data_IF_037992006121
#
_entry.id   IF_037992006121
#
_cell.length_a   1.000
_cell.length_b   1.000
_cell.length_c   1.000
_cell.angle_alpha   90.00
_cell.angle_beta   90.00
_cell.angle_gamma   90.00
#
_symmetry.space_group_name_H-M   'P 1'
#
loop_
_entity.id
_entity.type
_entity.pdbx_description
1 polymer ?
#
# COMPACT_ATOMS: atom_id res chain seq x y z
N UNK A 1 10.83 -28.03 9.17
CA UNK A 1 10.09 -26.63 9.00
C UNK A 1 8.89 -26.77 8.10
N UNK A 2 9.20 -27.48 6.78
CA UNK A 2 7.93 -28.25 5.80
C UNK A 2 6.65 -28.74 6.60
N UNK A 3 6.46 -29.08 7.64
CA UNK A 3 5.30 -29.66 8.18
C UNK A 3 4.58 -27.91 8.58
N UNK A 4 5.36 -27.26 9.46
CA UNK A 4 4.50 -25.89 10.24
C UNK A 4 3.84 -25.44 8.50
N UNK A 5 4.74 -25.17 7.81
CA UNK A 5 4.45 -23.99 6.60
C UNK A 5 3.08 -25.00 5.88
N UNK A 6 2.88 -26.50 6.01
CA UNK A 6 1.48 -27.31 5.32
C UNK A 6 0.24 -26.91 6.46
N UNK A 7 0.83 -26.92 7.62
CA UNK A 7 -0.28 -26.59 8.58
C UNK A 7 -0.86 -25.36 8.38
N UNK A 8 0.01 -24.45 8.50
CA UNK A 8 -0.54 -22.86 8.12
C UNK A 8 -1.65 -22.76 6.70
N UNK A 9 -0.70 -23.54 5.40
CA UNK A 9 -1.62 -23.20 4.41
C UNK A 9 -3.20 -24.08 4.46
N UNK A 10 -3.04 -25.77 5.19
CA UNK A 10 -3.90 -26.59 5.24
C UNK A 10 -5.04 -26.05 6.23
N UNK A 11 -4.53 -24.77 7.51
CA UNK A 11 -5.41 -24.02 8.56
C UNK A 11 -6.60 -23.03 7.47
N UNK A 12 -5.72 -22.30 6.83
CA UNK A 12 -6.21 -21.10 5.94
C UNK A 12 -7.33 -22.21 5.19
N UNK A 13 -6.82 -22.98 4.20
CA UNK A 13 -8.16 -23.66 3.54
C UNK A 13 -9.48 -24.38 4.34
N UNK A 14 -8.84 -24.57 5.36
CA UNK A 14 -10.07 -25.10 6.19
C UNK A 14 -10.83 -24.50 6.86
N UNK A 15 -10.48 -23.36 6.93
CA UNK A 15 -11.52 -21.96 7.30
C UNK A 15 -12.32 -21.35 6.10
N UNK A 16 -11.13 -20.75 5.48
CA UNK A 16 -12.37 -20.93 3.98
C UNK A 16 -13.61 -21.70 3.20
N UNK A 17 -13.00 -22.99 3.65
CA UNK A 17 -14.06 -23.78 3.49
C UNK A 17 -15.24 -23.98 4.61
N UNK A 18 -14.77 -23.85 5.87
CA UNK A 18 -15.67 -23.83 6.87
C UNK A 18 -17.08 -22.32 6.96
N UNK A 19 -16.33 -21.55 6.17
CA UNK A 19 -16.98 -20.33 6.21
C UNK A 19 -17.75 -20.14 4.67
N UNK A 20 -17.67 -20.56 4.04
CA UNK A 20 -18.51 -21.28 2.78
C UNK A 20 -19.53 -22.23 3.17
N UNK A 21 -19.19 -23.11 3.78
CA UNK A 21 -20.10 -24.19 4.02
C UNK A 21 -21.42 -23.93 4.57
N UNK A 22 -20.80 -23.27 6.24
CA UNK A 22 -21.59 -22.58 7.02
C UNK A 22 -22.74 -21.00 6.25
N UNK A 23 -21.95 -20.32 5.62
CA UNK A 23 -22.24 -19.30 4.69
C UNK A 23 -21.71 -18.00 5.39
N UNK A 24 -20.84 -17.99 6.73
CA UNK A 24 -20.37 -17.12 7.48
C UNK A 24 -19.62 -15.76 6.36
N UNK A 25 -19.54 -14.31 7.39
CA UNK A 25 -18.97 -13.50 6.14
C UNK A 25 -17.84 -13.04 6.63
N UNK A 26 -17.05 -13.72 7.48
CA UNK A 26 -15.65 -13.67 7.93
C UNK A 26 -15.24 -14.64 8.80
N UNK A 27 -13.68 -14.09 8.89
CA UNK A 27 -12.77 -15.40 9.52
C UNK A 27 -12.99 -14.74 11.42
N UNK A 28 -13.68 -13.48 11.24
CA UNK A 28 -14.10 -13.41 13.06
C UNK A 28 -15.12 -14.03 13.18
N UNK A 29 -16.30 -14.06 11.85
CA UNK A 29 -17.03 -14.68 12.40
C UNK A 29 -17.44 -16.40 12.81
N UNK A 30 -16.62 -16.51 11.81
CA UNK A 30 -15.46 -18.25 11.85
C UNK A 30 -15.18 -18.50 13.37
N UNK A 31 -14.38 -17.62 14.21
CA UNK A 31 -14.22 -17.29 15.18
C UNK A 31 -15.00 -17.67 16.74
N UNK A 32 -15.83 -16.74 16.51
CA UNK A 32 -16.77 -16.69 17.50
C UNK A 32 -17.79 -17.63 17.22
N UNK A 33 -17.93 -18.70 16.29
CA UNK A 33 -18.95 -19.53 16.17
C UNK A 33 -18.23 -20.97 16.56
N UNK A 34 -16.65 -21.29 16.49
CA UNK A 34 -16.46 -22.03 17.34
C UNK A 34 -15.49 -22.13 18.80
N UNK A 35 -15.41 -20.30 19.26
CA UNK A 35 -15.09 -20.07 20.32
C UNK A 35 -13.73 -20.24 20.73
N UNK A 36 -13.26 -19.66 19.09
CA UNK A 36 -11.89 -19.34 19.54
C UNK A 36 -11.29 -17.96 18.87
N UNK A 37 -10.07 -17.74 19.59
CA UNK A 37 -9.71 -16.41 19.59
C UNK A 37 -9.19 -15.59 18.19
N UNK A 38 -9.76 -14.62 17.79
CA UNK A 38 -9.22 -14.39 16.24
C UNK A 38 -7.75 -13.91 16.34
N UNK A 39 -7.21 -13.38 16.96
CA UNK A 39 -6.00 -12.53 17.44
C UNK A 39 -5.16 -13.68 16.85
N UNK A 40 -4.86 -14.79 17.87
CA UNK A 40 -4.74 -16.22 17.81
C UNK A 40 -4.29 -17.07 16.85
N UNK A 41 -5.96 -16.72 16.28
CA UNK A 41 -5.82 -17.39 14.60
C UNK A 41 -4.94 -16.74 13.47
N UNK A 42 -5.25 -15.65 13.48
CA UNK A 42 -4.72 -14.73 12.74
C UNK A 42 -2.85 -15.12 12.63
N UNK A 43 -2.35 -14.76 14.08
CA UNK A 43 -0.82 -15.09 14.13
C UNK A 43 -0.39 -16.54 13.98
N UNK A 44 -1.23 -17.53 13.70
CA UNK A 44 -1.27 -18.92 13.63
C UNK A 44 -1.19 -18.82 11.71
N UNK A 45 -1.83 -18.38 10.91
CA UNK A 45 -1.67 -18.12 10.00
C UNK A 45 -1.03 -17.01 8.55
N UNK A 46 -0.68 -16.35 10.09
CA UNK A 46 0.51 -15.26 9.26
C UNK A 46 2.15 -15.65 9.81
N UNK A 47 2.40 -16.85 10.41
CA UNK A 47 3.47 -16.98 11.11
C UNK A 47 3.96 -16.75 12.03
N UNK A 48 2.83 -15.88 13.26
CA UNK A 48 3.91 -15.12 14.20
C UNK A 48 3.87 -15.99 15.36
N UNK A 49 3.05 -17.22 15.16
CA UNK A 49 3.18 -18.02 15.92
C UNK A 49 3.95 -19.59 16.04
N UNK A 50 4.02 -20.21 17.01
CA UNK A 50 4.61 -21.52 16.77
C UNK A 50 3.09 -22.27 16.58
N UNK A 51 3.27 -23.26 15.49
CA UNK A 51 1.93 -23.87 14.80
C UNK A 51 2.63 -25.41 14.77
N UNK A 52 2.89 -25.38 16.08
CA UNK A 52 3.30 -27.13 16.89
C UNK A 52 2.38 -28.09 16.59
N UNK A 53 2.33 -29.56 16.90
CA UNK A 53 1.34 -30.64 16.21
C UNK A 53 0.43 -30.90 17.42
N UNK A 54 0.54 -30.07 19.05
CA UNK A 54 -0.49 -30.24 19.74
C UNK A 54 -1.88 -28.85 20.11
N UNK A 55 -1.15 -27.65 19.13
CA UNK A 55 -1.95 -26.54 18.88
C UNK A 55 -2.75 -26.88 17.90
N UNK A 56 -2.23 -27.71 16.57
CA UNK A 56 -2.99 -28.23 15.54
C UNK A 56 -4.01 -29.23 15.71
N UNK A 57 -3.90 -30.17 16.57
CA UNK A 57 -4.64 -31.07 17.10
C UNK A 57 -6.06 -30.47 18.60
N UNK A 58 -5.63 -29.37 19.07
CA UNK A 58 -6.64 -28.61 19.77
C UNK A 58 -7.51 -27.71 18.63
N UNK A 59 -7.10 -27.58 17.93
CA UNK A 59 -7.73 -27.01 16.47
C UNK A 59 -8.83 -27.26 16.07
N UNK A 60 -8.00 -28.64 15.89
CA UNK A 60 -8.90 -30.26 14.53
C UNK A 60 -10.00 -30.25 15.81
N UNK A 61 -9.62 -30.54 16.89
CA UNK A 61 -10.91 -30.88 18.32
C UNK A 61 -11.83 -29.55 18.55
N UNK A 62 -11.37 -28.43 18.49
CA UNK A 62 -12.57 -27.92 18.89
C UNK A 62 -13.26 -26.95 18.09
N UNK A 63 -13.01 -27.52 16.22
CA UNK A 63 -13.49 -27.05 15.29
C UNK A 63 -13.98 -28.20 14.81
N UNK A 64 -13.98 -29.48 15.26
CA UNK A 64 -14.74 -30.88 14.94
C UNK A 64 -14.23 -31.56 13.48
N UNK A 65 -12.76 -30.91 12.80
CA UNK A 65 -11.95 -31.20 12.07
C UNK A 65 -11.61 -32.55 12.39
N UNK A 66 -11.20 -33.70 11.17
CA UNK A 66 -10.77 -34.94 11.64
C UNK A 66 -9.27 -34.57 12.10
N UNK A 67 -8.81 -35.47 12.57
CA UNK A 67 -7.55 -35.84 13.66
C UNK A 67 -6.53 -35.90 12.67
N UNK A 68 -5.16 -34.91 12.40
CA UNK A 68 -4.21 -34.97 11.55
C UNK A 68 -4.84 -34.25 9.94
N UNK A 69 -5.86 -33.16 10.01
CA UNK A 69 -6.33 -33.32 8.79
C UNK A 69 -5.42 -32.07 8.54
N UNK A 70 -4.86 -31.24 9.28
CA UNK A 70 -4.18 -30.23 9.28
C UNK A 70 -2.40 -30.49 8.56
N UNK A 71 -2.24 -31.90 8.84
CA UNK A 71 -0.82 -32.58 8.29
C UNK A 71 -1.00 -33.25 7.25
N UNK A 72 -2.19 -33.63 6.74
CA UNK A 72 -2.07 -33.92 4.99
C UNK A 72 -1.63 -33.33 3.89
N UNK A 73 -0.82 -34.11 3.19
CA UNK A 73 -0.47 -33.29 1.50
C UNK A 73 -1.71 -33.64 0.83
N UNK A 74 -2.62 -32.49 0.58
CA UNK A 74 -4.03 -32.36 0.23
C UNK A 74 -4.76 -32.89 0.42
N UNK A 75 -5.80 -31.67 1.37
CA UNK A 75 -7.30 -31.96 1.12
C UNK A 75 -7.85 -31.84 0.05
N UNK A 76 -7.78 -32.40 -1.05
CA UNK A 76 -8.86 -32.57 -2.48
C UNK A 76 -10.38 -32.91 -2.24
N UNK A 77 -11.40 -32.35 -1.56
CA UNK A 77 -12.40 -33.17 -1.93
C UNK A 77 -12.93 -33.80 -2.69
N UNK A 78 -12.82 -34.87 -2.81
CA UNK A 78 -13.16 -35.84 -3.79
C UNK A 78 -13.58 -37.46 -2.90
N UNK A 79 -14.57 -37.26 -2.69
CA UNK A 79 -15.42 -38.79 -2.73
C UNK A 79 -16.79 -38.79 -3.16
N UNK A 80 -17.60 -38.73 -4.23
CA UNK A 80 -18.33 -39.66 -4.48
C UNK A 80 -18.77 -39.77 -6.16
N UNK A 81 -18.65 -41.38 -6.11
CA UNK A 81 -19.24 -41.79 -6.74
C UNK A 81 -19.21 -42.06 -8.48
N UNK A 82 -19.02 -43.86 -8.33
CA UNK A 82 -18.69 -43.89 -9.98
C UNK A 82 -20.03 -44.03 -10.66
N UNK A 83 -20.20 -43.95 -11.97
CA UNK A 83 -20.77 -45.42 -12.81
C UNK A 83 -20.30 -44.56 -14.39
N UNK A 84 -20.11 -45.89 -14.88
CA UNK A 84 -20.00 -46.02 -16.28
C UNK A 84 -20.72 -45.54 -16.97
N UNK A 85 -20.65 -45.10 -18.59
CA UNK A 85 -21.06 -44.85 -19.28
C UNK A 85 -20.61 -44.21 -20.82
N UNK A 86 -20.16 -44.64 -21.68
CA UNK A 86 -19.51 -44.61 -22.76
C UNK A 86 -19.95 -43.68 -24.21
N UNK A 87 -19.95 -42.71 -24.44
CA UNK A 87 -20.13 -42.16 -25.44
C UNK A 87 -19.42 -41.10 -26.41
N UNK A 88 -18.58 -41.18 -27.11
CA UNK A 88 -18.48 -39.75 -28.08
C UNK A 88 -18.54 -39.07 -27.89
N UNK A 89 -18.36 -37.54 -27.17
CA UNK A 89 -18.95 -36.38 -27.48
C UNK A 89 -17.86 -35.31 -26.83
N UNK A 90 -17.80 -34.26 -27.92
CA UNK A 90 -16.59 -32.90 -28.00
C UNK A 90 -16.51 -32.66 -26.57
N UNK A 91 -15.47 -32.98 -26.68
CA UNK A 91 -14.59 -32.25 -24.89
C UNK A 91 -14.92 -31.02 -25.36
N UNK A 92 -15.87 -30.02 -24.96
CA UNK A 92 -15.55 -28.55 -24.15
C UNK A 92 -14.80 -28.74 -23.17
N UNK A 93 -13.67 -28.00 -23.22
CA UNK A 93 -13.01 -27.64 -21.73
C UNK A 93 -13.81 -26.76 -21.04
N UNK A 94 -13.94 -26.68 -19.97
CA UNK A 94 -14.29 -25.47 -19.25
C UNK A 94 -13.85 -24.66 -18.99
N UNK A 95 -13.59 -23.04 -20.08
CA UNK A 95 -13.14 -22.27 -19.45
C UNK A 95 -12.44 -21.66 -18.09
N UNK A 96 -11.72 -21.85 -17.71
CA UNK A 96 -11.46 -22.04 -15.96
C UNK A 96 -10.88 -21.00 -16.30
N UNK A 97 -11.70 -19.42 -15.66
CA UNK A 97 -11.04 -18.38 -14.93
C UNK A 97 -10.53 -18.62 -14.20
N UNK A 98 -9.14 -18.25 -14.19
CA UNK A 98 -7.93 -18.57 -13.32
C UNK A 98 -8.05 -16.94 -13.03
N UNK A 99 -9.02 -16.44 -12.17
CA UNK A 99 -9.00 -15.79 -10.75
C UNK A 99 -6.95 -16.18 -10.37
N UNK A 100 -6.17 -15.19 -10.71
CA UNK A 100 -5.10 -15.09 -10.09
C UNK A 100 -5.15 -14.71 -8.67
N UNK A 101 -5.37 -15.24 -7.74
CA UNK A 101 -4.91 -14.91 -6.40
C UNK A 101 -3.85 -14.69 -6.00
N UNK A 102 -3.42 -13.84 -6.90
CA UNK A 102 -2.06 -13.02 -6.46
C UNK A 102 -2.88 -12.47 -4.91
N UNK A 103 -2.39 -13.33 -3.33
CA UNK A 103 -2.72 -12.28 -2.59
C UNK A 103 -2.32 -11.10 -2.78
N UNK A 104 -3.24 -10.10 -2.58
CA UNK A 104 -2.64 -8.73 -2.34
C UNK A 104 -1.62 -8.41 -1.19
N UNK A 105 -0.34 -8.65 -1.88
CA UNK A 105 1.10 -7.61 -0.73
C UNK A 105 0.91 -6.38 -0.47
N UNK A 106 -0.30 -5.90 0.01
CA UNK A 106 -0.36 -4.50 0.53
C UNK A 106 0.91 -3.79 0.96
N UNK A 107 1.34 -2.98 0.21
CA UNK A 107 2.42 -2.19 0.40
C UNK A 107 2.29 -1.15 1.48
N UNK A 108 3.15 -0.58 2.02
CA UNK A 108 2.83 0.47 3.32
C UNK A 108 3.57 1.14 3.08
N UNK A 109 2.47 2.91 3.42
CA UNK A 109 3.47 3.86 2.61
C UNK A 109 2.87 5.12 4.12
N UNK A 110 4.42 5.30 4.13
CA UNK A 110 4.38 6.21 5.29
C UNK A 110 3.70 7.35 5.19
N UNK A 111 2.68 7.93 6.29
CA UNK A 111 1.80 9.28 6.46
C UNK A 111 2.48 10.09 7.55
N UNK A 112 2.27 11.21 7.15
CA UNK A 112 2.90 12.76 7.57
C UNK A 112 1.89 13.92 7.83
N UNK A 113 0.98 13.88 8.89
CA UNK A 113 0.14 14.70 9.06
C UNK A 113 0.30 16.31 9.61
N UNK A 114 1.36 16.06 10.53
CA UNK A 114 1.88 17.82 11.49
C UNK A 114 3.10 17.72 10.89
N UNK A 115 3.64 18.03 9.44
CA UNK A 115 4.71 18.83 9.21
C UNK A 115 4.04 20.44 9.65
N UNK A 116 3.50 20.97 9.72
CA UNK A 116 3.75 22.30 10.48
C UNK A 116 3.97 22.07 11.81
N UNK A 117 3.58 21.63 12.82
CA UNK A 117 3.97 21.31 14.02
C UNK A 117 5.75 21.00 14.31
N UNK A 118 6.49 20.54 13.49
CA UNK A 118 7.67 20.40 13.43
C UNK A 118 8.35 21.43 13.00
N UNK A 119 8.07 22.99 12.46
CA UNK A 119 8.44 24.15 11.69
C UNK A 119 9.11 24.75 12.82
N UNK A 120 9.39 24.46 14.33
CA UNK A 120 9.94 24.85 15.16
C UNK A 120 11.39 24.87 15.52
N UNK A 121 12.11 23.57 15.14
CA UNK A 121 13.09 22.92 15.26
C UNK A 121 13.97 22.06 14.59
N UNK A 122 13.77 21.88 12.91
CA UNK A 122 13.91 20.65 12.66
C UNK A 122 13.36 20.07 11.58
N UNK A 123 13.15 20.99 10.47
CA UNK A 123 12.28 20.22 9.06
C UNK A 123 13.14 19.86 8.27
N UNK A 124 14.44 19.25 8.56
CA UNK A 124 15.52 18.87 8.02
C UNK A 124 14.81 17.38 7.89
N UNK A 125 14.27 16.91 9.17
CA UNK A 125 14.04 15.46 9.85
C UNK A 125 12.73 15.06 9.98
N UNK A 126 11.31 15.90 9.12
CA UNK A 126 10.29 15.78 9.04
C UNK A 126 9.49 14.33 8.90
N UNK A 127 11.00 13.72 8.33
CA UNK A 127 10.17 12.20 7.68
C UNK A 127 10.65 10.88 9.24
N UNK A 128 10.88 11.43 9.38
CA UNK A 128 11.48 10.48 11.08
C UNK A 128 9.87 10.80 11.51
N UNK A 129 9.03 11.30 11.97
CA UNK A 129 7.96 10.96 12.89
C UNK A 129 6.74 10.60 11.69
N UNK A 130 6.49 9.50 11.67
CA UNK A 130 5.42 8.44 10.61
C UNK A 130 4.01 8.76 11.75
N UNK A 131 3.22 9.90 10.96
CA UNK A 131 1.95 9.84 11.89
C UNK A 131 1.15 8.64 11.76
N UNK A 132 1.21 7.55 10.86
CA UNK A 132 0.06 7.01 10.04
C UNK A 132 0.84 5.92 9.13
N UNK A 133 0.21 4.83 8.77
CA UNK A 133 0.39 3.95 7.16
C UNK A 133 -0.55 4.23 6.52
N UNK A 134 -0.73 4.10 5.12
CA UNK A 134 -1.59 3.61 4.60
C UNK A 134 -1.32 2.26 3.90
N UNK A 135 -2.13 1.36 4.21
CA UNK A 135 -1.90 -0.04 3.47
C UNK A 135 -2.93 -0.28 2.25
N UNK A 136 -2.18 -0.47 1.08
CA UNK A 136 -2.62 -0.50 -0.02
C UNK A 136 -2.11 -1.26 -1.00
N UNK A 137 -2.68 -2.02 -2.07
CA UNK A 137 -3.19 -2.89 -3.31
C UNK A 137 -1.77 -1.95 -4.08
N UNK A 138 -0.55 -2.76 -4.66
CA UNK A 138 0.19 -1.98 -5.28
C UNK A 138 -0.31 -1.95 -6.79
N UNK A 139 -1.37 -2.61 -7.48
CA UNK A 139 -2.31 -2.43 -8.18
C UNK A 139 -3.30 -0.76 -8.44
N UNK A 140 -3.64 -0.65 -6.99
CA UNK A 140 -4.34 0.66 -6.99
C UNK A 140 -3.36 1.72 -7.15
N UNK A 141 -2.27 1.50 -6.68
CA UNK A 141 -1.03 3.17 -7.10
C UNK A 141 -0.83 2.81 -8.79
N UNK A 142 -1.14 1.41 -9.17
CA UNK A 142 -1.13 1.69 -11.10
C UNK A 142 -2.12 2.33 -11.23
N UNK A 143 -3.32 2.24 -11.07
CA UNK A 143 -4.68 2.67 -11.83
C UNK A 143 -4.41 4.15 -11.20
N UNK A 144 -3.96 4.64 -10.19
CA UNK A 144 -3.94 6.44 -10.27
C UNK A 144 -2.71 6.69 -11.11
N UNK A 145 -2.18 5.92 -11.49
CA UNK A 145 -1.34 6.70 -12.36
C UNK A 145 0.26 7.06 -11.72
N UNK A 146 0.47 6.19 -10.28
CA UNK A 146 1.69 6.41 -9.82
C UNK A 146 2.39 5.41 -10.36
N UNK A 147 3.57 5.55 -10.88
CA UNK A 147 4.53 4.82 -11.62
C UNK A 147 6.22 4.68 -10.35
N UNK A 148 6.11 5.27 -9.54
CA UNK A 148 6.88 5.30 -8.29
C UNK A 148 7.10 3.44 -7.27
N UNK A 149 7.92 3.40 -6.76
CA UNK A 149 8.28 1.89 -6.50
C UNK A 149 7.53 2.63 -5.06
N UNK A 150 6.59 1.49 -4.13
CA UNK A 150 5.57 2.21 -3.18
C UNK A 150 7.26 2.32 -1.77
N UNK A 151 8.39 1.81 -2.25
CA UNK A 151 9.33 2.09 -0.88
C UNK A 151 9.47 3.48 -0.80
N UNK A 152 9.35 4.33 -2.05
CA UNK A 152 9.94 5.82 -2.11
C UNK A 152 8.82 6.82 -2.09
N UNK A 153 7.85 6.24 -2.17
CA UNK A 153 6.35 6.75 -1.89
C UNK A 153 6.36 7.53 -0.37
N UNK A 154 5.54 8.88 -0.28
CA UNK A 154 5.48 9.77 0.96
C UNK A 154 3.72 9.79 0.96
N UNK A 155 2.91 9.86 1.74
CA UNK A 155 2.37 10.31 2.02
C UNK A 155 1.93 12.06 3.16
N UNK A 156 2.19 13.29 2.41
CA UNK A 156 2.00 14.43 3.65
C UNK A 156 0.84 15.11 2.62
N UNK A 157 0.22 16.27 3.91
CA UNK A 157 -0.67 16.95 3.67
C UNK A 157 -0.57 18.28 3.12
N UNK A 158 -1.23 19.19 1.86
CA UNK A 158 -0.93 20.25 1.48
C UNK A 158 -1.43 21.18 2.21
N UNK A 159 -0.65 22.24 2.95
CA UNK A 159 -0.89 23.38 3.67
C UNK A 159 -1.50 24.72 3.06
N UNK A 160 -1.00 24.87 1.97
CA UNK A 160 -1.34 26.20 1.37
C UNK A 160 -2.24 26.28 0.47
N UNK A 161 -2.74 27.39 -0.15
CA UNK A 161 -3.24 27.78 -1.22
C UNK A 161 -2.33 27.76 -2.96
N UNK A 162 -0.86 27.78 -2.60
CA UNK A 162 0.15 28.32 -3.60
C UNK A 162 -0.02 27.99 -4.64
N UNK A 163 -0.85 26.14 -4.50
CA UNK A 163 -0.91 25.34 -6.20
C UNK A 163 -2.17 25.10 -6.43
N UNK A 164 -2.83 26.21 -5.60
CA UNK A 164 -4.69 25.86 -6.25
C UNK A 164 -4.62 26.45 -7.76
N UNK A 165 -5.43 25.59 -8.42
CA UNK A 165 -6.40 24.55 -8.77
C UNK A 165 -5.81 23.38 -8.43
N UNK A 166 -4.75 23.05 -8.78
CA UNK A 166 -3.72 21.73 -8.90
C UNK A 166 -3.66 20.75 -7.71
N UNK A 167 -3.48 21.75 -6.60
CA UNK A 167 -3.59 20.92 -5.44
C UNK A 167 -4.17 22.04 -4.82
N UNK A 168 -5.97 21.23 -4.06
CA UNK A 168 -6.24 22.45 -2.70
C UNK A 168 -5.39 22.19 -0.99
N UNK A 169 -6.02 23.11 -0.26
CA UNK A 169 -5.35 22.84 0.77
C UNK A 169 -5.96 21.72 1.50
N UNK A 170 -5.58 20.97 2.48
CA UNK A 170 -5.52 19.91 2.96
C UNK A 170 -5.79 18.61 2.16
N UNK A 171 -4.82 18.70 1.13
CA UNK A 171 -5.15 17.58 0.43
C UNK A 171 -4.25 16.46 0.77
N UNK A 172 -4.23 15.20 0.44
CA UNK A 172 -3.29 14.11 0.67
C UNK A 172 -2.83 14.19 -1.05
N UNK A 173 -1.29 13.87 -0.78
CA UNK A 173 -0.39 14.36 -1.85
C UNK A 173 0.17 13.13 -1.53
N UNK A 174 0.82 11.91 -2.60
CA UNK A 174 1.92 11.26 -2.87
C UNK A 174 2.93 11.91 -3.22
N UNK A 175 3.67 11.52 -2.60
CA UNK A 175 5.74 12.83 -3.05
C UNK A 175 6.36 11.54 -3.13
N UNK A 176 7.24 11.61 -4.33
CA UNK A 176 8.61 10.31 -4.61
C UNK A 176 9.83 10.94 -4.24
N UNK A 177 10.12 10.37 -3.15
CA UNK A 177 11.27 11.21 -2.13
C UNK A 177 12.64 10.30 -2.86
N UNK A 178 12.85 9.66 -4.16
CA UNK A 178 13.76 9.27 -5.00
C UNK A 178 14.07 9.88 -5.87
N UNK A 179 13.56 11.15 -6.55
CA UNK A 179 13.50 12.45 -7.35
C UNK A 179 13.50 13.61 -6.56
N UNK A 180 14.50 13.86 -5.76
CA UNK A 180 15.20 15.01 -5.19
C UNK A 180 16.57 15.66 -5.32
N UNK A 181 17.09 15.28 -6.66
CA UNK A 181 18.13 15.48 -6.67
C UNK A 181 17.97 17.11 -7.56
N UNK A 182 18.89 18.56 -6.68
CA UNK A 182 18.65 19.47 -7.55
C UNK A 182 19.19 19.63 -9.22
N UNK A 183 19.75 18.98 -9.58
CA UNK A 183 21.07 19.01 -10.44
C UNK A 183 19.79 17.58 -11.98
N UNK A 184 18.58 17.59 -11.57
CA UNK A 184 18.17 16.36 -12.13
C UNK A 184 16.74 16.63 -12.38
N UNK A 185 16.17 17.71 -11.88
CA UNK A 185 14.52 18.30 -11.71
C UNK A 185 14.29 17.97 -13.11
N UNK A 186 13.02 17.11 -12.81
CA UNK A 186 12.10 17.09 -13.93
C UNK A 186 11.41 18.48 -14.71
N UNK A 187 11.30 19.36 -15.85
CA UNK A 187 10.98 20.44 -16.37
C UNK A 187 9.23 20.43 -16.32
N UNK A 188 8.42 21.23 -15.59
CA UNK A 188 7.18 21.15 -15.49
C UNK A 188 6.43 20.43 -14.72
N UNK A 189 7.41 19.93 -13.90
CA UNK A 189 6.69 18.63 -12.49
C UNK A 189 6.62 19.67 -11.09
N UNK A 190 5.79 19.26 -10.29
CA UNK A 190 5.66 20.01 -9.20
C UNK A 190 6.83 19.06 -8.10
N UNK A 191 7.60 20.40 -7.32
CA UNK A 191 8.17 19.23 -6.48
C UNK A 191 7.98 20.02 -4.80
N UNK A 192 8.47 19.30 -3.32
CA UNK A 192 8.13 19.18 -2.36
C UNK A 192 9.24 19.98 -1.80
N UNK A 193 9.56 20.81 -1.24
CA UNK A 193 11.08 21.27 -0.85
C UNK A 193 10.79 22.16 0.59
N UNK A 194 12.10 22.15 1.61
CA UNK A 194 12.07 22.76 2.44
C UNK A 194 13.03 24.05 2.30
N UNK A 195 12.91 25.30 2.35
CA UNK A 195 13.64 26.37 2.52
C UNK A 195 12.93 27.63 3.44
N UNK A 196 14.34 27.56 4.21
CA UNK A 196 14.07 28.97 5.46
C UNK A 196 13.18 28.41 6.25
N UNK A 197 13.17 27.00 6.59
CA UNK A 197 12.46 26.94 7.91
C UNK A 197 11.21 26.35 7.53
N UNK A 198 10.74 26.70 5.86
CA UNK A 198 9.04 26.43 5.58
C UNK A 198 9.02 25.64 4.58
N UNK A 199 8.15 24.24 4.76
CA UNK A 199 7.71 23.60 4.02
C UNK A 199 7.21 24.01 2.66
N UNK A 200 7.31 23.96 1.28
CA UNK A 200 6.81 24.85 0.17
C UNK A 200 6.93 23.82 -0.72
N UNK A 201 6.38 24.23 -2.07
CA UNK A 201 5.53 23.38 -3.13
C UNK A 201 5.57 24.14 -4.41
N UNK A 202 6.11 23.91 -5.38
CA UNK A 202 6.46 25.01 -6.68
C UNK A 202 6.45 23.88 -7.74
N UNK A 203 5.75 24.46 -8.58
CA UNK A 203 6.34 24.15 -10.21
C UNK A 203 7.60 24.10 -10.91
N UNK A 204 8.59 23.17 -10.98
CA UNK A 204 9.54 23.80 -11.55
C UNK A 204 9.89 23.83 -12.93
N UNK A 205 10.73 25.41 -13.34
CA UNK A 205 11.00 25.29 -15.01
C UNK A 205 12.50 25.91 -14.80
N UNK A 206 13.02 24.50 -15.74
CA UNK A 206 14.18 24.91 -16.00
C UNK A 206 14.47 24.47 -17.35
N UNK A 207 14.96 26.22 -17.75
CA UNK A 207 15.52 26.75 -19.08
C UNK A 207 16.34 26.18 -19.35
N UNK A 208 17.01 25.39 -20.94
CA UNK A 208 17.95 25.18 -21.58
C UNK A 208 18.87 26.15 -21.73
N UNK A 209 20.57 25.74 -21.47
CA UNK A 209 21.36 27.13 -21.15
C UNK A 209 21.05 28.31 -20.15
N UNK A 210 20.18 28.07 -19.48
CA UNK A 210 20.50 29.08 -18.44
C UNK A 210 20.42 28.74 -17.23
N UNK A 211 21.00 29.25 -16.40
CA UNK A 211 21.88 29.22 -15.26
C UNK A 211 20.32 29.64 -14.76
N UNK A 212 19.49 29.60 -14.33
CA UNK A 212 18.68 29.53 -13.43
C UNK A 212 17.42 28.85 -13.79
N UNK A 213 16.29 28.58 -12.59
CA UNK A 213 15.46 27.52 -12.70
C UNK A 213 14.15 28.82 -12.20
N UNK A 214 13.36 28.55 -12.53
CA UNK A 214 11.98 29.20 -12.21
C UNK A 214 11.54 28.30 -11.24
N UNK A 215 10.92 28.69 -10.45
CA UNK A 215 9.77 27.90 -9.78
C UNK A 215 8.30 29.10 -9.50
N UNK A 216 7.06 28.00 -10.07
CA UNK A 216 6.05 29.06 -10.24
C UNK A 216 5.18 28.61 -8.91
N UNK A 217 3.94 29.09 -8.52
CA UNK A 217 2.79 28.81 -7.62
C UNK A 217 1.71 28.47 -9.05
N UNK A 218 0.71 27.20 -8.75
CA UNK A 218 -0.09 26.61 -9.83
C UNK A 218 -1.15 28.46 -9.73
N UNK A 219 -1.30 28.58 -8.33
CA UNK A 219 -2.20 29.60 -8.12
C UNK A 219 -2.25 30.43 -8.76
N UNK A 220 -3.39 31.43 -9.48
CA UNK A 220 -3.33 32.73 -10.04
C UNK A 220 -3.06 33.97 -10.17
N UNK A 221 -3.28 33.92 -8.61
CA UNK A 221 -2.91 34.89 -7.78
C UNK A 221 -1.20 35.47 -7.91
N UNK A 222 -0.57 35.93 -8.72
CA UNK A 222 0.62 35.84 -9.03
C UNK A 222 0.96 37.69 -8.22
N UNK A 223 -0.13 38.49 -7.56
CA UNK A 223 0.43 39.32 -6.30
C UNK A 223 0.77 38.46 -5.49
N UNK A 224 0.29 37.16 -4.94
CA UNK A 224 -0.21 36.56 -3.42
C UNK A 224 1.26 35.65 -3.59
N UNK A 225 1.47 34.91 -4.77
CA UNK A 225 2.39 33.91 -4.90
C UNK A 225 2.72 34.33 -6.25
N UNK A 226 3.86 34.99 -6.32
CA UNK A 226 4.99 35.35 -7.58
C UNK A 226 5.98 34.16 -7.73
N UNK A 227 6.10 34.63 -8.74
CA UNK A 227 7.06 33.41 -9.84
C UNK A 227 8.51 33.90 -9.11
N UNK A 228 9.27 32.81 -9.12
CA UNK A 228 10.88 33.34 -8.82
C UNK A 228 11.34 32.96 -9.04
N UNK A 229 12.62 33.30 -9.65
CA UNK A 229 13.71 32.98 -10.34
C UNK A 229 15.28 32.60 -9.44
N UNK A 230 15.56 31.34 -9.33
CA UNK A 230 16.85 31.23 -8.82
C UNK A 230 17.71 30.63 -9.49
N UNK A 231 19.43 30.93 -9.06
CA UNK A 231 20.21 30.69 -9.66
C UNK A 231 20.83 29.00 -9.27
N UNK A 232 21.37 28.61 -10.00
CA UNK A 232 21.97 27.22 -9.52
C UNK A 232 23.02 27.05 -8.13
N UNK A 233 23.19 27.88 -7.92
CA UNK A 233 23.99 28.37 -6.52
C UNK A 233 23.02 28.17 -5.60
N UNK A 234 22.00 29.01 -5.71
CA UNK A 234 20.73 29.53 -4.36
C UNK A 234 19.96 27.94 -4.32
N UNK A 235 19.98 26.82 -5.78
CA UNK A 235 19.14 25.78 -5.38
C UNK A 235 19.79 25.10 -4.89
N UNK A 236 21.17 25.17 -4.69
CA UNK A 236 21.53 23.86 -3.78
C UNK A 236 20.98 24.47 -1.92
N UNK A 237 21.10 25.94 -1.67
CA UNK A 237 20.02 25.83 -0.40
C UNK A 237 19.22 25.46 -0.21
N UNK A 238 18.26 25.02 -1.18
CA UNK A 238 16.87 24.50 -1.10
C UNK A 238 17.23 22.88 -0.97
N UNK A 239 16.55 22.26 -0.21
CA UNK A 239 16.61 20.93 0.33
C UNK A 239 15.01 20.17 -0.19
N UNK A 240 15.49 19.83 -1.27
CA UNK A 240 14.00 19.02 -2.35
C UNK A 240 13.95 17.63 -1.13
N UNK A 241 12.57 17.76 -0.78
CA UNK A 241 12.09 16.47 -0.46
C UNK A 241 11.67 15.60 -1.45
N UNK A 242 11.30 15.28 -2.59
CA UNK A 242 10.57 14.51 -3.52
C UNK A 242 9.64 15.50 -4.59
N UNK A 243 9.17 14.34 -5.65
CA UNK A 243 8.88 15.33 -6.89
C UNK A 243 7.32 14.83 -6.18
N UNK A 244 5.83 15.53 -6.45
CA UNK A 244 4.72 15.29 -6.59
C UNK A 244 4.44 14.17 -7.88
N UNK A 245 4.05 13.22 -7.44
CA UNK A 245 3.56 12.22 -8.46
C UNK A 245 1.65 12.21 -8.86
N UNK A 246 1.32 12.44 -6.93
CA UNK A 246 -0.72 12.62 -7.50
C UNK A 246 -0.79 13.50 -6.01
N UNK A 247 -1.54 14.17 -6.19
CA UNK A 247 -2.46 14.85 -5.17
C UNK A 247 -3.92 14.22 -5.41
N UNK A 248 -4.76 14.08 -4.12
CA UNK A 248 -6.13 13.86 -4.49
C UNK A 248 -6.95 14.91 -3.62
N UNK A 249 -7.13 15.45 -4.91
CA UNK A 249 -8.08 16.52 -4.72
C UNK A 249 -9.33 16.37 -5.14
N UNK A 250 -10.32 17.44 -3.86
CA UNK A 250 -12.03 17.08 -3.88
C UNK A 250 -12.15 18.28 -5.04
N UNK A 251 -13.76 17.41 -5.60
CA UNK A 251 -13.82 18.49 -7.02
C UNK A 251 -14.55 19.44 -6.05
#
# INVERSE_FOLDING_TARGET
MEKIALRRKNLRTAIDASIKSLGLKSDVAFCEHYDLNPSYISQLINGHGSFGERAARNLEKKVGWAEGMLDKENPSTDETTQSAGSTGGIKISPIEFRSGESKPTNVRIPIYKDIKASCGAGIENFLEDVSEYLDIDPYILKIMGIQTKPEHLRIIYSAEYSMYPTVAPDSPLFVDISDKDPNSLKNGNVYVFTHNHELRMKRVFVSYGSNTVKLTSDNPDKKRYPDEFITNEQLSEINFVGRLELALVKP
#
